data_IF_333661907469
#
_entry.id   IF_333661907469
#
_cell.length_a   1.000
_cell.length_b   1.000
_cell.length_c   1.000
_cell.angle_alpha   90.00
_cell.angle_beta   90.00
_cell.angle_gamma   90.00
#
_symmetry.space_group_name_H-M   'P 1'
#
loop_
_entity.id
_entity.type
_entity.pdbx_description
1 polymer ?
#
# COMPACT_ATOMS: atom_id res chain seq x y z
N UNK A 1 -34.55 -65.79 -20.49
CA UNK A 1 -33.20 -64.75 -20.78
C UNK A 1 -34.02 -63.27 -20.43
N UNK A 2 -33.11 -62.92 -19.58
CA UNK A 2 -33.33 -61.67 -18.95
C UNK A 2 -31.61 -61.49 -18.99
N UNK A 3 -31.52 -60.22 -19.49
CA UNK A 3 -30.06 -59.82 -19.62
C UNK A 3 -29.93 -58.08 -18.57
N UNK A 4 -28.56 -58.22 -17.93
CA UNK A 4 -28.33 -57.39 -16.93
C UNK A 4 -27.61 -56.04 -17.43
N UNK A 5 -28.51 -55.34 -17.17
CA UNK A 5 -27.82 -53.56 -17.23
C UNK A 5 -27.98 -53.17 -15.97
N UNK A 6 -26.66 -52.23 -15.21
CA UNK A 6 -26.52 -51.46 -14.80
C UNK A 6 -24.69 -51.81 -14.10
N UNK A 7 -24.13 -51.21 -14.73
CA UNK A 7 -22.34 -50.80 -14.13
C UNK A 7 -22.15 -49.72 -14.71
N UNK A 8 -23.03 -49.25 -15.33
CA UNK A 8 -22.62 -47.52 -16.45
C UNK A 8 -22.88 -46.48 -15.56
N UNK A 9 -23.53 -46.54 -14.45
CA UNK A 9 -24.04 -45.35 -14.37
C UNK A 9 -23.02 -44.58 -13.05
N UNK A 10 -22.21 -45.24 -12.27
CA UNK A 10 -21.40 -44.69 -11.19
C UNK A 10 -20.75 -44.29 -11.62
N UNK A 11 -19.39 -44.41 -13.07
CA UNK A 11 -18.50 -43.73 -13.64
C UNK A 11 -18.82 -42.21 -14.46
N UNK A 12 -20.38 -41.91 -14.48
CA UNK A 12 -20.58 -41.04 -14.94
C UNK A 12 -20.60 -39.40 -14.20
N UNK A 13 -20.99 -40.51 -13.06
CA UNK A 13 -21.28 -39.28 -11.49
C UNK A 13 -20.05 -38.39 -11.28
N UNK A 14 -18.85 -39.96 -10.72
CA UNK A 14 -17.70 -39.13 -10.54
C UNK A 14 -16.79 -38.09 -11.25
N UNK A 15 -16.98 -38.46 -12.58
CA UNK A 15 -16.33 -37.68 -13.42
C UNK A 15 -16.70 -36.18 -13.68
N UNK A 16 -18.28 -35.90 -13.36
CA UNK A 16 -18.96 -34.76 -13.52
C UNK A 16 -18.26 -33.84 -12.38
N UNK A 17 -18.06 -34.71 -11.08
CA UNK A 17 -17.63 -33.77 -10.12
C UNK A 17 -16.26 -33.79 -9.98
N UNK A 18 -14.80 -34.48 -10.88
CA UNK A 18 -13.85 -33.72 -10.51
C UNK A 18 -13.82 -32.49 -11.88
N UNK A 19 -14.73 -32.43 -12.76
CA UNK A 19 -15.38 -31.56 -13.71
C UNK A 19 -15.36 -30.63 -13.18
N UNK A 20 -16.25 -30.37 -12.33
CA UNK A 20 -17.09 -29.38 -11.51
C UNK A 20 -16.05 -28.71 -10.33
N UNK A 21 -15.26 -29.49 -9.82
CA UNK A 21 -14.20 -29.11 -8.88
C UNK A 21 -12.66 -28.67 -9.28
N UNK A 22 -12.34 -29.33 -11.00
CA UNK A 22 -11.21 -28.82 -11.64
C UNK A 22 -11.77 -26.89 -12.58
N UNK A 23 -13.43 -27.10 -12.33
CA UNK A 23 -13.86 -26.00 -13.26
C UNK A 23 -14.12 -24.64 -11.85
N UNK A 24 -14.14 -25.13 -10.66
CA UNK A 24 -14.38 -24.08 -9.43
C UNK A 24 -12.80 -23.77 -9.65
N UNK A 25 -12.05 -24.82 -8.91
CA UNK A 25 -10.55 -24.51 -8.80
C UNK A 25 -10.16 -23.26 -9.99
N UNK A 26 -10.33 -23.21 -11.41
CA UNK A 26 -10.28 -23.15 -12.30
C UNK A 26 -10.83 -21.40 -12.33
N UNK A 27 -11.76 -21.11 -11.78
CA UNK A 27 -12.94 -19.96 -11.46
C UNK A 27 -12.47 -19.19 -10.45
N UNK A 28 -11.64 -20.44 -9.44
CA UNK A 28 -10.91 -19.55 -7.92
C UNK A 28 -9.22 -18.56 -8.44
N UNK A 29 -8.95 -19.30 -9.83
CA UNK A 29 -7.94 -18.73 -10.17
C UNK A 29 -7.76 -17.96 -11.56
N UNK A 30 -8.83 -17.64 -12.28
CA UNK A 30 -9.79 -16.48 -12.67
C UNK A 30 -10.20 -15.40 -12.24
N UNK A 31 -9.66 -15.02 -10.89
CA UNK A 31 -10.06 -13.33 -10.74
C UNK A 31 -10.05 -12.79 -11.89
N UNK A 32 -10.83 -12.78 -12.38
CA UNK A 32 -10.62 -11.26 -13.46
C UNK A 32 -10.30 -9.92 -13.15
N UNK A 33 -9.13 -9.26 -13.35
CA UNK A 33 -8.73 -8.61 -13.30
C UNK A 33 -9.60 -7.22 -13.51
N UNK A 34 -10.28 -6.56 -12.03
CA UNK A 34 -11.11 -5.78 -12.46
C UNK A 34 -10.83 -4.75 -13.18
N UNK A 35 -11.72 -4.76 -14.40
CA UNK A 35 -11.21 -3.38 -15.67
C UNK A 35 -11.05 -2.35 -14.91
N UNK A 36 -10.02 -2.09 -14.03
CA UNK A 36 -9.85 -0.67 -13.38
C UNK A 36 -9.76 0.61 -14.59
N UNK A 37 -10.43 1.99 -14.46
CA UNK A 37 -9.78 2.45 -15.26
C UNK A 37 -8.86 3.76 -14.53
N UNK A 38 -8.04 4.47 -14.84
CA UNK A 38 -7.07 5.33 -14.33
C UNK A 38 -7.84 6.46 -13.63
N UNK A 39 -7.83 6.59 -11.89
CA UNK A 39 -8.51 7.31 -11.35
C UNK A 39 -9.93 6.52 -10.52
N UNK A 40 -10.34 5.57 -10.90
CA UNK A 40 -11.19 4.65 -9.67
C UNK A 40 -10.77 4.13 -8.86
N UNK A 41 -11.65 4.86 -7.50
CA UNK A 41 -11.12 4.32 -6.49
C UNK A 41 -11.75 2.92 -6.14
N UNK A 42 -10.29 2.61 -5.36
CA UNK A 42 -10.15 1.54 -5.35
C UNK A 42 -10.17 1.04 -3.50
N UNK A 43 -9.93 1.74 -2.36
CA UNK A 43 -9.93 1.79 -1.02
C UNK A 43 -9.99 2.97 -0.63
N UNK A 44 -10.16 3.11 0.54
CA UNK A 44 -9.99 4.37 1.58
C UNK A 44 -9.65 4.20 3.22
N UNK A 45 -8.93 5.39 3.60
CA UNK A 45 -8.50 5.11 5.01
C UNK A 45 -9.22 6.58 5.50
N UNK A 46 -9.84 6.57 6.99
CA UNK A 46 -10.47 7.73 7.04
C UNK A 46 -11.26 8.71 6.39
N UNK A 47 -11.67 8.04 5.29
CA UNK A 47 -12.58 8.62 4.13
C UNK A 47 -11.70 9.59 3.21
N UNK A 48 -10.49 8.87 2.90
CA UNK A 48 -9.33 9.74 1.98
C UNK A 48 -9.29 7.80 1.04
N UNK A 49 -10.06 8.47 -0.32
CA UNK A 49 -10.25 7.27 -0.97
C UNK A 49 -8.71 6.80 -1.77
N UNK A 50 -8.18 6.25 -1.71
CA UNK A 50 -6.62 5.68 -3.15
C UNK A 50 -7.81 4.96 -4.23
N UNK A 51 -6.55 5.76 -5.02
CA UNK A 51 -7.08 5.59 -7.03
C UNK A 51 -6.07 4.47 -7.62
N UNK A 52 -6.97 3.70 -8.29
CA UNK A 52 -5.86 3.49 -9.28
C UNK A 52 -5.25 4.51 -10.19
N UNK A 53 -4.02 4.11 -10.48
CA UNK A 53 -3.00 4.84 -11.50
C UNK A 53 -2.28 3.85 -12.92
N UNK A 54 -2.97 2.86 -12.81
CA UNK A 54 -2.39 1.83 -13.77
C UNK A 54 -0.90 1.80 -13.77
N UNK A 55 0.21 1.58 -14.44
CA UNK A 55 1.47 1.11 -14.92
C UNK A 55 1.98 2.38 -13.62
N UNK A 56 3.09 1.75 -12.84
CA UNK A 56 4.27 2.93 -12.16
C UNK A 56 4.28 4.29 -12.37
N UNK A 57 4.67 3.88 -13.69
CA UNK A 57 5.04 5.12 -14.25
C UNK A 57 4.24 6.07 -14.65
N UNK A 58 2.89 5.64 -15.08
CA UNK A 58 1.76 6.37 -15.10
C UNK A 58 2.33 7.94 -14.16
N UNK A 59 1.46 9.32 -15.11
CA UNK A 59 1.64 10.54 -14.85
C UNK A 59 0.17 11.34 -15.02
N UNK A 60 -0.77 11.61 -14.27
CA UNK A 60 -2.12 12.36 -14.80
C UNK A 60 -2.17 13.53 -14.17
N UNK A 61 -1.86 14.58 -14.67
CA UNK A 61 -2.14 16.24 -14.08
C UNK A 61 -1.33 16.84 -12.86
N UNK A 62 -1.96 17.30 -12.09
CA UNK A 62 -1.61 18.11 -10.53
C UNK A 62 -2.56 18.02 -10.18
N UNK A 63 -2.81 17.42 -8.82
CA UNK A 63 -3.91 17.80 -7.27
C UNK A 63 -3.21 19.12 -6.87
N UNK A 64 -4.06 19.95 -6.83
CA UNK A 64 -3.29 21.20 -6.08
C UNK A 64 -5.62 21.66 -5.21
N UNK A 65 -5.09 22.08 -3.99
CA UNK A 65 -6.30 22.62 -3.28
C UNK A 65 -6.71 23.95 -4.00
N UNK A 66 -7.50 24.44 -3.34
CA UNK A 66 -8.21 25.32 -3.80
C UNK A 66 -7.36 27.12 -3.63
N UNK A 67 -6.75 26.76 -2.13
CA UNK A 67 -5.54 27.76 -1.84
C UNK A 67 -3.98 27.40 -2.47
N UNK A 68 -4.61 26.95 -3.30
CA UNK A 68 -2.93 25.79 -3.95
C UNK A 68 -1.76 25.14 -3.44
N UNK A 69 -2.50 25.07 -2.02
CA UNK A 69 -1.06 23.61 -1.91
C UNK A 69 -1.37 22.38 -3.06
N UNK A 70 -0.21 22.32 -3.45
CA UNK A 70 0.38 21.12 -4.04
C UNK A 70 -0.04 19.84 -3.22
N UNK A 71 -1.04 18.59 -3.57
CA UNK A 71 -0.88 17.56 -3.36
C UNK A 71 0.32 16.46 -3.64
N UNK A 72 -0.39 16.67 -5.04
CA UNK A 72 1.16 15.92 -5.65
C UNK A 72 0.55 15.42 -7.66
N UNK A 73 1.33 14.65 -7.99
CA UNK A 73 0.57 14.27 -9.46
C UNK A 73 -0.26 13.29 -9.26
N UNK A 74 -1.37 12.86 -9.77
CA UNK A 74 -2.19 11.99 -9.65
C UNK A 74 -2.20 10.73 -10.36
N UNK A 75 -2.22 9.75 -9.95
CA UNK A 75 -2.58 8.98 -8.95
C UNK A 75 -1.09 8.68 -7.93
N UNK A 76 -0.05 9.16 -8.07
CA UNK A 76 1.30 8.52 -7.40
C UNK A 76 1.11 8.64 -6.20
N UNK A 77 2.13 7.79 -5.28
CA UNK A 77 1.98 7.74 -4.08
C UNK A 77 2.18 9.06 -3.40
N UNK A 78 2.90 9.98 -3.83
CA UNK A 78 3.47 11.00 -2.83
C UNK A 78 2.03 12.16 -3.14
N UNK A 79 1.03 11.50 -4.20
CA UNK A 79 -0.02 12.45 -3.95
C UNK A 79 -1.43 12.03 -2.85
N UNK A 80 -1.51 10.96 -2.66
CA UNK A 80 -2.27 10.23 -1.66
C UNK A 80 -1.80 10.51 -0.44
N UNK A 81 -0.61 10.38 0.21
CA UNK A 81 0.07 10.50 1.42
C UNK A 81 -0.12 11.58 1.58
N UNK A 82 0.46 13.15 0.88
CA UNK A 82 0.03 14.57 0.99
C UNK A 82 -1.42 14.77 0.98
N UNK A 83 -2.46 14.09 0.81
CA UNK A 83 -3.89 14.66 0.59
C UNK A 83 -4.65 13.49 1.87
N UNK A 84 -3.95 12.87 2.43
CA UNK A 84 -4.00 12.09 3.17
C UNK A 84 -4.12 12.47 4.81
N UNK A 85 -3.02 13.56 4.83
CA UNK A 85 -2.19 14.57 5.82
C UNK A 85 -3.15 15.49 5.50
N UNK A 86 -3.74 16.15 4.34
CA UNK A 86 -4.00 17.30 4.00
C UNK A 86 -5.99 17.13 4.57
N UNK A 87 -6.49 16.14 4.27
CA UNK A 87 -7.20 15.32 4.78
C UNK A 87 -8.28 15.41 5.91
N UNK A 88 -7.10 14.60 6.28
CA UNK A 88 -7.44 13.60 7.90
C UNK A 88 -6.82 14.66 8.87
N UNK A 89 -5.38 15.34 8.84
CA UNK A 89 -4.79 15.97 9.78
C UNK A 89 -4.76 17.39 9.47
N UNK A 90 -5.18 17.71 8.61
CA UNK A 90 -5.08 19.45 8.55
C UNK A 90 -4.18 19.69 7.94
N UNK A 91 -3.03 19.19 7.80
CA UNK A 91 -1.56 19.79 7.77
C UNK A 91 -0.88 19.53 6.52
N UNK A 92 -0.83 20.28 6.15
CA UNK A 92 0.26 21.03 4.80
C UNK A 92 1.95 20.39 5.18
N UNK A 93 2.44 20.13 4.32
CA UNK A 93 3.87 20.23 4.59
C UNK A 93 4.70 21.08 3.81
N UNK A 94 5.70 21.87 4.91
CA UNK A 94 6.29 22.96 4.21
C UNK A 94 6.80 23.09 2.71
N UNK A 95 7.51 22.05 2.87
CA UNK A 95 8.09 21.38 1.24
C UNK A 95 7.12 20.76 0.67
N UNK A 96 6.57 20.67 -0.44
CA UNK A 96 5.83 19.98 -1.38
C UNK A 96 5.86 19.23 -2.36
N UNK A 97 7.28 19.59 -2.79
CA UNK A 97 8.19 18.98 -4.16
C UNK A 97 9.11 17.76 -3.47
N UNK A 98 9.63 16.95 -4.35
CA UNK A 98 10.44 16.10 -4.57
C UNK A 98 9.84 14.71 -4.58
N UNK A 99 10.88 13.49 -4.82
CA UNK A 99 10.11 12.06 -4.67
C UNK A 99 9.71 11.63 -3.43
N UNK A 100 9.34 10.28 -3.52
CA UNK A 100 8.48 9.58 -2.34
C UNK A 100 9.78 9.97 -0.86
N UNK A 101 11.11 8.95 -1.33
CA UNK A 101 12.75 8.41 -0.66
C UNK A 101 13.01 10.27 -0.35
N UNK A 102 12.67 11.16 -0.57
CA UNK A 102 12.58 12.66 0.01
C UNK A 102 12.12 12.79 1.09
N UNK A 103 10.90 12.50 1.39
CA UNK A 103 10.21 12.28 2.89
C UNK A 103 10.87 12.46 4.02
N UNK A 104 12.21 11.44 3.71
CA UNK A 104 12.94 11.20 4.98
C UNK A 104 14.21 11.77 4.66
N UNK A 105 14.96 12.86 5.71
CA UNK A 105 16.06 13.10 5.54
C UNK A 105 17.32 12.29 6.86
N UNK A 106 18.04 11.85 5.82
CA UNK A 106 19.00 10.67 6.66
C UNK A 106 20.23 11.49 7.44
N UNK A 107 20.05 12.86 7.12
CA UNK A 107 20.79 13.45 8.91
C UNK A 107 19.93 13.90 9.60
N UNK A 108 18.75 13.83 9.94
CA UNK A 108 18.18 13.52 11.16
C UNK A 108 18.83 12.65 11.94
N UNK A 109 18.72 12.70 13.26
CA UNK A 109 18.72 11.65 14.04
C UNK A 109 17.28 10.79 14.35
N UNK A 110 16.99 9.78 15.01
CA UNK A 110 15.77 8.83 15.58
C UNK A 110 15.04 10.00 16.22
N UNK A 111 13.75 9.98 16.06
CA UNK A 111 12.94 10.91 16.55
C UNK A 111 13.12 12.62 16.58
N UNK A 112 13.89 13.14 15.77
CA UNK A 112 14.12 14.63 15.28
C UNK A 112 13.32 15.07 13.98
N UNK A 113 12.87 16.51 14.62
CA UNK A 113 12.07 16.92 13.61
C UNK A 113 12.09 17.51 12.20
N UNK A 114 11.61 16.86 11.54
CA UNK A 114 12.22 17.17 10.17
C UNK A 114 10.94 18.37 9.77
N UNK A 115 11.28 19.53 9.47
CA UNK A 115 11.16 20.55 9.50
C UNK A 115 10.65 20.84 8.17
N UNK A 116 11.16 20.11 6.84
CA UNK A 116 10.33 20.05 5.61
C UNK A 116 9.27 19.32 5.66
N UNK A 117 8.81 18.72 6.45
CA UNK A 117 7.46 17.93 5.91
C UNK A 117 6.55 18.41 7.63
N UNK A 118 7.52 18.77 8.54
CA UNK A 118 6.56 19.42 9.92
C UNK A 118 6.01 18.61 10.55
N UNK A 119 6.65 17.33 10.66
CA UNK A 119 6.55 15.77 11.29
C UNK A 119 8.07 15.42 12.23
N UNK A 120 7.72 14.99 12.92
CA UNK A 120 8.73 13.80 13.75
C UNK A 120 9.03 12.54 12.93
N UNK A 121 10.56 12.38 12.81
CA UNK A 121 10.67 11.45 11.84
C UNK A 121 11.59 10.42 12.76
N UNK A 122 11.07 9.02 12.54
CA UNK A 122 11.56 7.65 13.59
C UNK A 122 12.30 7.12 12.16
N UNK A 123 13.58 6.66 12.73
CA UNK A 123 14.14 5.43 12.23
C UNK A 123 13.73 4.55 11.97
N UNK A 124 14.22 3.40 10.88
CA UNK A 124 13.80 1.99 11.42
C UNK A 124 15.43 1.39 11.14
N UNK A 125 15.68 0.41 11.95
CA UNK A 125 14.90 0.89 13.55
C UNK A 125 14.40 1.60 14.85
N UNK A 126 13.63 2.07 15.27
CA UNK A 126 13.48 3.45 17.14
C UNK A 126 12.95 2.57 17.58
N UNK A 127 13.82 3.34 18.78
CA UNK A 127 12.84 3.00 19.85
C UNK A 127 11.33 3.39 20.11
N UNK A 128 10.73 4.15 19.46
CA UNK A 128 9.40 4.47 19.11
C UNK A 128 8.57 3.45 18.64
N UNK A 129 7.37 3.00 18.36
CA UNK A 129 6.92 2.09 18.29
C UNK A 129 6.12 2.91 16.81
N UNK A 130 6.10 2.30 15.56
CA UNK A 130 5.13 3.17 14.73
C UNK A 130 3.35 3.46 15.22
N UNK A 131 2.97 4.01 14.72
CA UNK A 131 1.26 3.75 14.87
C UNK A 131 0.81 4.29 13.61
N UNK A 132 -0.89 3.55 13.75
CA UNK A 132 -1.65 4.02 12.44
C UNK A 132 -1.35 5.71 12.23
N UNK A 133 -1.52 6.03 10.53
CA UNK A 133 -1.69 7.24 10.28
C UNK A 133 -0.32 8.02 10.13
N UNK A 134 0.87 6.95 10.73
CA UNK A 134 2.26 7.51 10.41
C UNK A 134 2.30 7.22 8.82
N UNK A 135 3.49 7.88 8.29
CA UNK A 135 3.74 8.18 7.07
C UNK A 135 5.04 7.30 6.47
N UNK A 136 4.96 5.95 6.18
CA UNK A 136 6.18 5.11 5.85
C UNK A 136 6.64 5.65 4.51
N UNK A 137 8.20 5.70 4.58
CA UNK A 137 8.85 5.88 3.56
C UNK A 137 10.11 4.75 3.37
N UNK A 138 10.08 4.60 1.98
CA UNK A 138 11.09 3.72 1.52
C UNK A 138 12.00 4.19 0.36
N UNK A 139 13.45 4.04 0.21
CA UNK A 139 14.37 5.08 -0.23
C UNK A 139 14.11 4.45 -1.78
N UNK A 140 15.16 4.46 -2.66
CA UNK A 140 15.10 4.47 -3.77
C UNK A 140 16.03 3.23 -4.02
N UNK A 141 15.89 2.24 -5.15
CA UNK A 141 16.77 1.56 -5.52
C UNK A 141 17.19 1.25 -7.45
N UNK A 142 17.69 0.17 -7.65
CA UNK A 142 18.00 0.10 -9.08
C UNK A 142 16.94 0.39 -9.59
N UNK A 143 15.59 -0.35 -9.37
CA UNK A 143 14.93 -0.42 -10.06
C UNK A 143 13.34 0.33 -9.46
N UNK A 144 12.94 0.72 -9.10
CA UNK A 144 13.03 2.40 -8.32
C UNK A 144 13.47 3.08 -7.82
N UNK A 145 14.16 4.37 -8.46
CA UNK A 145 15.17 5.43 -8.28
C UNK A 145 14.15 6.66 -7.23
N UNK A 146 13.13 6.76 -7.15
CA UNK A 146 12.43 6.99 -6.57
C UNK A 146 11.61 7.10 -4.84
N UNK A 147 11.74 5.89 -4.71
CA UNK A 147 11.49 5.45 -3.72
C UNK A 147 9.70 5.58 -3.53
N UNK A 148 9.08 4.23 -2.32
CA UNK A 148 8.00 5.14 -2.12
C UNK A 148 7.97 5.54 -0.33
N UNK A 149 6.40 5.98 -0.57
CA UNK A 149 5.85 6.24 0.20
C UNK A 149 3.90 5.64 0.95
N UNK A 150 3.76 5.76 2.28
CA UNK A 150 2.74 4.68 2.33
C UNK A 150 1.95 5.61 3.43
N UNK A 151 0.56 4.98 4.23
CA UNK A 151 0.07 5.32 5.49
C UNK A 151 0.07 4.32 6.13
N UNK A 152 0.64 4.13 7.35
CA UNK A 152 0.26 3.07 8.40
C UNK A 152 -1.30 2.90 8.74
N UNK A 153 -1.88 2.17 7.98
CA UNK A 153 -3.25 1.80 8.40
C UNK A 153 -3.18 1.22 9.39
N UNK A 154 -2.90 0.18 9.90
CA UNK A 154 -3.10 -0.46 11.40
C UNK A 154 -1.82 -1.11 12.11
N UNK A 155 -1.58 -1.12 13.18
CA UNK A 155 -0.50 -1.72 13.75
C UNK A 155 -0.70 -2.79 14.86
N UNK A 156 -0.32 -3.86 14.75
CA UNK A 156 -0.68 -4.94 15.86
C UNK A 156 0.55 -5.35 16.16
N UNK A 157 0.56 -6.55 17.07
CA UNK A 157 1.34 -7.01 17.89
C UNK A 157 2.65 -7.03 17.29
N UNK A 158 2.54 -7.63 16.06
CA UNK A 158 3.88 -8.29 15.51
C UNK A 158 4.42 -8.03 13.82
N UNK A 159 2.85 -7.32 13.55
CA UNK A 159 2.67 -6.34 12.02
C UNK A 159 2.35 -5.26 12.03
N UNK A 160 2.30 -4.45 10.66
CA UNK A 160 2.09 -3.46 10.57
C UNK A 160 1.40 -3.61 9.22
N UNK A 161 0.08 -3.02 9.13
CA UNK A 161 -0.31 -2.97 7.38
C UNK A 161 -0.22 -1.27 6.96
N UNK A 162 -0.09 -1.22 5.81
CA UNK A 162 0.04 -0.21 5.04
C UNK A 162 -1.11 0.08 3.95
N UNK A 163 -1.44 1.13 3.42
CA UNK A 163 -2.20 1.78 2.26
C UNK A 163 -1.70 2.56 1.48
N UNK A 164 -1.31 2.38 0.67
CA UNK A 164 -0.93 3.72 -0.61
C UNK A 164 -1.66 3.39 -2.13
N UNK A 165 -1.04 4.77 -2.74
CA UNK A 165 -1.46 4.41 -3.94
C UNK A 165 0.06 4.15 -5.44
N UNK A 166 0.05 3.74 -5.86
CA UNK A 166 0.57 3.61 -7.19
C UNK A 166 1.57 2.15 -6.72
N UNK A 167 1.32 1.01 -6.35
CA UNK A 167 1.97 0.08 -5.97
C UNK A 167 2.47 -0.71 -7.34
N UNK A 168 1.60 -0.47 -8.20
CA UNK A 168 1.67 -0.60 -9.02
C UNK A 168 0.34 -1.63 -9.77
N UNK A 169 0.35 -2.25 -11.61
CA UNK A 169 -1.46 -2.01 -11.73
C UNK A 169 -1.74 -3.80 -10.84
N UNK A 170 -1.11 -4.66 -11.01
CA UNK A 170 -1.60 -5.94 -10.52
C UNK A 170 -1.55 -5.70 -8.61
N UNK A 171 -1.22 -4.74 -8.01
CA UNK A 171 -0.57 -4.64 -6.62
C UNK A 171 -1.82 -4.23 -5.71
N UNK A 172 -1.48 -4.94 -4.49
CA UNK A 172 -2.58 -4.41 -3.60
C UNK A 172 -2.46 -2.90 -3.10
N UNK A 173 -3.80 -1.96 -2.73
CA UNK A 173 -3.72 -0.87 -2.00
C UNK A 173 -3.10 -1.55 -0.74
N UNK A 174 -3.42 -2.11 -0.22
CA UNK A 174 -2.33 -2.94 1.31
C UNK A 174 -1.80 -3.64 1.03
N UNK A 175 -0.58 -3.44 2.33
CA UNK A 175 0.24 -4.67 2.30
C UNK A 175 0.52 -4.82 3.57
N UNK A 176 0.93 -5.81 4.38
CA UNK A 176 1.74 -5.79 6.05
C UNK A 176 2.76 -6.57 6.00
N UNK A 177 3.74 -5.97 7.02
CA UNK A 177 4.86 -6.42 6.88
C UNK A 177 5.32 -6.77 8.17
N UNK A 178 5.87 -7.52 8.83
CA UNK A 178 6.31 -7.90 10.08
C UNK A 178 6.92 -6.81 10.63
N UNK A 179 6.02 -6.71 12.09
CA UNK A 179 6.93 -5.97 13.49
C UNK A 179 7.64 -6.52 14.01
N UNK A 180 8.99 -6.72 14.32
CA UNK A 180 9.66 -7.18 15.18
C UNK A 180 9.86 -6.11 16.59
N UNK A 181 10.13 -6.50 17.60
CA UNK A 181 10.75 -5.69 18.89
C UNK A 181 11.69 -6.40 19.23
N UNK A 182 12.87 -6.00 19.58
CA UNK A 182 14.50 -6.48 20.16
C UNK A 182 15.02 -5.37 20.64
N UNK A 183 15.69 -5.59 21.93
CA UNK A 183 16.20 -5.01 22.27
C UNK A 183 15.43 -3.25 22.62
N UNK A 184 14.40 -3.25 22.92
CA UNK A 184 13.79 -2.22 23.01
C UNK A 184 13.40 -0.95 21.61
N UNK A 185 13.69 -1.33 20.98
CA UNK A 185 13.45 -1.13 19.27
C UNK A 185 12.47 -1.73 18.45
N UNK A 186 11.68 -1.10 18.09
CA UNK A 186 10.98 -1.44 16.88
C UNK A 186 11.58 -1.45 14.99
N UNK A 187 11.19 -2.39 14.54
CA UNK A 187 11.50 -2.72 13.23
C UNK A 187 10.52 -3.46 12.45
N UNK A 188 10.19 -2.50 11.18
CA UNK A 188 9.63 -2.47 10.59
C UNK A 188 10.42 -3.80 9.34
N UNK A 189 10.09 -4.85 9.02
CA UNK A 189 11.12 -5.77 8.15
C UNK A 189 10.15 -5.54 7.00
N UNK A 190 11.58 -5.05 5.85
CA UNK A 190 10.90 -4.65 4.33
C UNK A 190 12.12 -4.05 3.49
N UNK A 191 12.22 -4.22 2.50
CA UNK A 191 13.46 -4.46 2.01
C UNK A 191 13.13 -2.54 1.91
N UNK A 192 14.37 -1.29 2.21
CA UNK A 192 14.21 -0.65 1.26
C UNK A 192 13.53 0.92 2.92
N UNK A 193 13.01 -0.01 3.72
CA UNK A 193 11.85 0.93 4.57
C UNK A 193 13.04 1.82 5.58
N UNK A 194 13.13 3.15 5.21
CA UNK A 194 13.88 4.11 5.84
C UNK A 194 13.51 4.50 7.37
N UNK A 195 12.09 4.34 7.46
CA UNK A 195 11.35 4.90 8.84
C UNK A 195 10.10 5.54 8.18
N UNK A 196 9.74 5.82 9.94
CA UNK A 196 8.33 6.71 9.44
C UNK A 196 8.14 8.41 10.40
N UNK A 197 7.20 8.76 9.75
CA UNK A 197 7.16 10.34 9.83
C UNK A 197 5.91 10.00 10.41
N UNK A 198 5.55 11.35 11.72
CA UNK A 198 4.73 11.19 12.99
C UNK A 198 3.92 12.24 13.09
N UNK A 199 2.65 12.96 12.67
CA UNK A 199 1.93 14.09 12.84
C UNK A 199 2.35 14.13 14.63
N UNK A 200 2.54 15.60 15.26
CA UNK A 200 2.50 15.51 16.79
C UNK A 200 1.08 15.98 16.85
#
# INVERSE_FOLDING_TARGET
MFTPVRKSLVFVLSGLFCLLSLAAAHTRFYRYPLLRSIGDPVDSLNRVRVYYNGPISNVSGRNTTADGYNLGLKYQCVEFVKRYYYQHYKHKMPDSYGHAKSFYNKSLSDGSYNKARNLTQYANPSATAPRTGDLLVYDGNNWNPYGHVAIISAVRTDEVEIIQQNPGPAASSRETFTLTQKNGTYKIEGSGILGWLRKK
#
